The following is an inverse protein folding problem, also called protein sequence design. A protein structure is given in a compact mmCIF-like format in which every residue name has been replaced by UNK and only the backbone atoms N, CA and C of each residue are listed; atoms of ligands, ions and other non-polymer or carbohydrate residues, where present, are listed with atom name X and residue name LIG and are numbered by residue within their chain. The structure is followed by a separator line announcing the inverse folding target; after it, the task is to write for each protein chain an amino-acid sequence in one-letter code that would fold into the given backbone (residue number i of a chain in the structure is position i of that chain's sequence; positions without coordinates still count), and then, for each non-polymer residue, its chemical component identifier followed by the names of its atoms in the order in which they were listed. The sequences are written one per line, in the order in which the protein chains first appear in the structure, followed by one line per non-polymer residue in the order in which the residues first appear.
data_IF_695445890815
#
_entry.id   IF_695445890815
#
_cell.length_a   1.000
_cell.length_b   1.000
_cell.length_c   1.000
_cell.angle_alpha   90.00
_cell.angle_beta   90.00
_cell.angle_gamma   90.00
#
_symmetry.space_group_name_H-M   'P 1'
#
loop_
_entity.id
_entity.type
_entity.pdbx_description
1 polymer ?
#
# COMPACT_ATOMS: atom_id res chain seq x y z
N UNK A 1 -19.48 -2.59 -9.21
CA UNK A 1 -18.81 -3.96 -8.77
C UNK A 1 -17.18 -3.30 -8.55
N UNK A 2 -16.80 -4.70 -7.50
CA UNK A 2 -15.36 -4.44 -7.12
C UNK A 2 -14.82 -5.59 -8.20
N UNK A 3 -13.91 -5.30 -8.14
CA UNK A 3 -12.94 -5.86 -9.28
C UNK A 3 -11.66 -6.11 -8.85
N UNK A 4 -10.99 -7.96 -8.56
CA UNK A 4 -10.03 -7.76 -8.94
C UNK A 4 -9.42 -7.91 -10.04
N UNK A 5 -8.13 -7.15 -10.59
CA UNK A 5 -7.86 -7.74 -11.81
C UNK A 5 -6.03 -8.40 -11.59
N UNK A 6 -5.95 -9.40 -12.04
CA UNK A 6 -4.66 -10.02 -12.58
C UNK A 6 -4.25 -9.69 -13.02
N UNK A 7 -2.55 -8.78 -12.71
CA UNK A 7 -1.57 -7.98 -13.62
C UNK A 7 -0.98 -8.94 -14.35
N UNK A 8 -0.40 -9.63 -13.54
CA UNK A 8 0.76 -10.74 -13.48
C UNK A 8 0.91 -11.79 -12.39
N UNK A 9 0.91 -13.51 -13.11
CA UNK A 9 1.19 -14.54 -12.87
C UNK A 9 2.43 -15.12 -12.93
N UNK A 10 3.19 -15.73 -11.98
CA UNK A 10 4.42 -16.42 -12.29
C UNK A 10 4.00 -17.53 -11.55
N UNK A 11 5.53 -18.22 -11.80
CA UNK A 11 5.37 -19.83 -10.92
C UNK A 11 4.83 -19.46 -9.24
N UNK A 12 5.50 -18.26 -8.61
CA UNK A 12 5.49 -18.48 -6.74
C UNK A 12 5.06 -16.92 -6.65
N UNK A 13 4.10 -16.63 -7.53
CA UNK A 13 3.71 -15.11 -7.04
C UNK A 13 2.74 -14.81 -8.26
N UNK A 14 1.48 -14.14 -7.23
CA UNK A 14 0.67 -13.37 -8.13
C UNK A 14 0.54 -11.86 -7.75
N UNK A 15 0.60 -11.14 -8.65
CA UNK A 15 0.11 -9.48 -8.69
C UNK A 15 -1.53 -9.26 -9.30
N UNK A 16 -1.83 -8.92 -8.24
CA UNK A 16 -3.74 -8.35 -8.11
C UNK A 16 -3.46 -6.66 -8.10
N UNK A 17 -4.63 -6.49 -8.76
CA UNK A 17 -5.31 -4.91 -8.93
C UNK A 17 -6.62 -4.89 -8.57
N UNK A 18 -6.57 -4.22 -7.34
CA UNK A 18 -7.99 -3.61 -6.76
C UNK A 18 -8.44 -2.34 -6.97
N UNK A 19 -9.78 -1.62 -7.24
CA UNK A 19 -9.95 -0.28 -7.01
C UNK A 19 -10.46 -0.08 -6.14
N UNK A 20 -9.85 0.89 -5.54
CA UNK A 20 -9.98 1.58 -3.71
C UNK A 20 -11.29 1.93 -4.01
N UNK A 21 -12.02 1.72 -3.18
CA UNK A 21 -13.49 2.42 -2.50
C UNK A 21 -12.90 3.45 -1.47
N UNK A 22 -14.20 5.09 -1.32
CA UNK A 22 -14.09 5.70 -0.69
C UNK A 22 -14.34 5.38 0.79
N UNK A 23 -13.25 5.49 2.06
CA UNK A 23 -13.17 5.41 3.53
C UNK A 23 -14.26 5.94 4.00
N UNK A 24 -14.66 7.44 3.62
CA UNK A 24 -15.37 8.05 4.31
C UNK A 24 -16.38 8.52 2.85
N UNK A 25 -17.52 9.19 3.34
CA UNK A 25 -18.18 9.97 2.24
C UNK A 25 -17.55 11.08 1.47
N UNK A 26 -16.64 11.74 2.04
CA UNK A 26 -15.94 12.83 1.70
C UNK A 26 -14.69 12.54 1.16
N UNK A 27 -14.23 11.19 0.84
CA UNK A 27 -13.00 10.76 0.28
C UNK A 27 -12.83 10.74 -1.30
N UNK A 28 -12.20 11.90 -1.59
CA UNK A 28 -11.82 11.87 -3.11
C UNK A 28 -11.00 11.56 -3.38
N UNK A 29 -10.21 10.68 -2.57
CA UNK A 29 -8.70 10.61 -2.68
C UNK A 29 -8.85 9.30 -3.87
N UNK A 30 -10.15 7.84 -3.07
CA UNK A 30 -9.98 6.71 -3.35
C UNK A 30 -10.02 6.71 -5.15
N UNK A 31 -10.52 7.86 -6.03
CA UNK A 31 -11.25 7.38 -7.63
C UNK A 31 -9.60 7.66 -7.74
N UNK A 32 -9.17 8.19 -7.79
CA UNK A 32 -7.49 8.25 -8.33
C UNK A 32 -6.32 7.64 -7.62
N UNK A 33 -7.18 6.71 -6.41
CA UNK A 33 -5.53 5.80 -5.92
C UNK A 33 -6.32 4.33 -6.65
N UNK A 34 -5.05 3.12 -6.91
CA UNK A 34 -5.85 1.84 -6.59
C UNK A 34 -4.45 1.12 -6.16
N UNK A 35 -5.10 0.13 -5.16
CA UNK A 35 -4.12 -1.22 -4.71
C UNK A 35 -3.63 -2.17 -5.30
N UNK A 36 -2.59 -2.57 -5.33
CA UNK A 36 -1.56 -3.78 -5.97
C UNK A 36 -1.39 -4.84 -4.63
N UNK A 37 -1.63 -5.92 -4.59
CA UNK A 37 -1.60 -7.19 -3.95
C UNK A 37 -0.19 -7.75 -4.83
N UNK A 38 0.71 -8.14 -3.93
CA UNK A 38 1.54 -9.17 -4.40
C UNK A 38 1.54 -10.58 -3.27
N UNK A 39 1.02 -11.27 -3.97
CA UNK A 39 0.50 -12.95 -3.01
C UNK A 39 1.41 -13.54 -3.13
N UNK A 40 2.25 -14.43 -2.54
CA UNK A 40 3.32 -15.78 -2.67
C UNK A 40 2.50 -16.78 -2.65
N UNK A 41 2.57 -17.82 -3.35
CA UNK A 41 1.60 -18.67 -4.03
C UNK A 41 1.57 -19.74 -3.07
N UNK A 42 3.29 -20.18 -2.92
CA UNK A 42 3.47 -21.39 -2.04
C UNK A 42 3.27 -21.02 -0.29
N UNK A 43 3.76 -20.33 -0.21
CA UNK A 43 3.01 -19.99 1.34
C UNK A 43 1.46 -19.34 1.69
N UNK A 44 0.65 -19.31 0.48
CA UNK A 44 -0.68 -18.39 0.67
C UNK A 44 -0.60 -17.55 1.66
N UNK A 45 0.29 -16.55 1.60
CA UNK A 45 0.67 -15.03 2.31
C UNK A 45 1.03 -14.04 1.61
N UNK A 46 -0.08 -12.97 1.83
CA UNK A 46 0.37 -11.47 1.55
C UNK A 46 2.01 -11.39 1.30
N UNK A 47 2.69 -10.76 0.70
CA UNK A 47 4.16 -10.35 0.46
C UNK A 47 4.06 -8.80 0.44
N UNK A 48 3.21 -8.42 -0.57
CA UNK A 48 3.25 -6.60 -0.53
C UNK A 48 2.14 -6.39 -0.54
N UNK A 49 1.79 -4.96 -0.05
CA UNK A 49 0.15 -3.63 -0.29
C UNK A 49 1.17 -3.12 -1.10
N UNK A 50 0.60 -2.30 -2.05
CA UNK A 50 0.90 -1.24 -2.73
C UNK A 50 -0.53 -0.43 -2.69
N UNK A 51 -0.80 1.25 -2.54
CA UNK A 51 -1.62 2.14 -2.45
C UNK A 51 -1.03 3.17 -3.66
N UNK A 52 -1.26 3.38 -4.88
CA UNK A 52 -0.66 4.38 -5.15
C UNK A 52 -1.91 5.27 -6.03
N UNK A 53 -1.35 6.75 -6.55
CA UNK A 53 -2.18 7.06 -7.28
C UNK A 53 -1.64 7.24 -8.76
N UNK A 54 -2.65 6.50 -9.84
CA UNK A 54 -2.31 6.64 -10.88
C UNK A 54 -2.67 8.06 -11.52
N UNK A 55 -3.06 9.03 -11.06
CA UNK A 55 -3.03 10.51 -11.99
C UNK A 55 -3.00 11.22 -10.54
N UNK A 56 -2.34 12.56 -10.88
CA UNK A 56 -2.55 13.79 -10.28
C UNK A 56 -3.83 14.12 -9.31
N UNK A 57 -4.13 14.29 -8.45
CA UNK A 57 -5.91 14.54 -7.86
C UNK A 57 -5.14 15.82 -6.96
N UNK A 58 -6.74 16.23 -6.22
CA UNK A 58 -6.75 17.22 -5.75
C UNK A 58 -7.73 17.04 -4.29
N UNK A 59 -7.57 16.64 -3.35
CA UNK A 59 -8.06 15.59 -2.08
C UNK A 59 -9.12 16.93 -1.65
N UNK A 60 -8.77 18.17 -1.65
CA UNK A 60 -9.42 19.18 -0.58
C UNK A 60 -8.69 20.61 -1.97
N UNK A 61 -9.64 21.45 -1.56
CA UNK A 61 -9.65 22.73 -2.16
C UNK A 61 -8.25 23.31 -1.78
N UNK A 62 -7.35 23.57 -2.57
CA UNK A 62 -5.82 24.54 -2.51
C UNK A 62 -4.72 23.70 -2.14
N UNK A 63 -5.15 22.41 -2.78
CA UNK A 63 -4.23 21.10 -2.57
C UNK A 63 -4.17 20.32 -4.04
N UNK A 64 -2.75 20.15 -4.27
CA UNK A 64 -2.69 19.07 -5.36
C UNK A 64 -1.62 17.96 -5.24
N UNK A 65 -1.59 16.92 -5.29
CA UNK A 65 -1.34 15.78 -4.85
C UNK A 65 -0.66 15.37 -6.29
N UNK A 66 0.44 15.36 -6.98
CA UNK A 66 1.43 15.42 -8.07
C UNK A 66 1.01 13.35 -8.09
N UNK A 67 1.86 13.08 -6.89
CA UNK A 67 1.84 11.09 -6.60
C UNK A 67 1.76 10.87 -5.17
N UNK A 68 1.12 9.93 -4.92
CA UNK A 68 1.00 9.34 -3.57
C UNK A 68 1.49 8.04 -3.66
N UNK A 69 1.99 7.78 -2.70
CA UNK A 69 2.64 6.29 -2.64
C UNK A 69 2.52 5.77 -1.33
N UNK A 70 2.06 4.32 -0.99
CA UNK A 70 1.97 4.03 0.32
C UNK A 70 2.57 2.21 0.44
N UNK A 71 3.45 1.73 0.58
CA UNK A 71 3.58 0.37 0.36
C UNK A 71 3.86 -0.49 1.70
N UNK A 72 3.64 -1.44 1.99
CA UNK A 72 3.55 -2.13 3.06
C UNK A 72 4.18 -3.79 3.15
N UNK A 73 5.49 -4.31 3.62
CA UNK A 73 5.92 -5.13 2.87
C UNK A 73 5.74 -6.29 4.01
N UNK A 74 5.84 -7.54 3.88
CA UNK A 74 5.73 -8.35 4.79
C UNK A 74 7.16 -9.94 4.26
N UNK A 75 7.31 -10.47 6.07
CA UNK A 75 8.15 -11.36 5.18
C UNK A 75 7.23 -12.61 4.71
N UNK A 76 7.96 -13.17 4.09
CA UNK A 76 7.39 -14.47 3.88
C UNK A 76 7.46 -15.41 5.55
N UNK A 77 6.42 -16.32 5.62
CA UNK A 77 6.25 -17.48 6.94
C UNK A 77 7.75 -18.27 7.06
N UNK A 78 8.46 -18.98 8.00
CA UNK A 78 9.40 -19.29 8.39
C UNK A 78 9.47 -20.51 8.98
N UNK A 79 9.23 -21.81 8.93
CA UNK A 79 8.91 -22.89 9.85
C UNK A 79 7.85 -22.42 10.74
N UNK A 80 8.16 -22.12 12.22
CA UNK A 80 7.03 -21.68 13.52
C UNK A 80 6.73 -20.38 13.40
N UNK A 81 7.56 -19.54 12.54
CA UNK A 81 7.19 -17.92 12.30
C UNK A 81 6.48 -17.51 11.28
N UNK A 82 5.20 -17.00 11.32
CA UNK A 82 4.24 -16.51 10.72
C UNK A 82 4.81 -15.24 9.66
N UNK A 83 4.05 -15.11 9.01
CA UNK A 83 4.46 -13.80 8.18
C UNK A 83 3.69 -12.75 8.91
N UNK A 84 5.01 -11.43 9.09
CA UNK A 84 5.34 -10.50 10.18
C UNK A 84 5.19 -8.99 9.08
N UNK A 85 4.85 -8.13 9.62
CA UNK A 85 5.30 -6.81 8.47
C UNK A 85 6.74 -6.62 9.12
N UNK A 86 7.55 -5.74 7.99
CA UNK A 86 8.67 -5.79 7.99
C UNK A 86 8.69 -4.51 7.43
N UNK A 87 7.99 -3.86 6.99
CA UNK A 87 7.97 -1.98 6.33
C UNK A 87 6.57 -1.39 5.87
N UNK A 88 6.63 -0.15 6.44
CA UNK A 88 5.84 0.84 5.98
C UNK A 88 6.44 2.38 5.08
N UNK A 89 6.32 2.21 3.93
CA UNK A 89 7.08 3.22 3.04
C UNK A 89 5.75 4.14 2.81
N UNK A 90 5.96 5.49 2.88
CA UNK A 90 4.69 6.32 2.50
C UNK A 90 5.67 7.63 1.99
N UNK A 91 5.30 8.04 0.58
CA UNK A 91 5.92 8.94 -0.28
C UNK A 91 4.87 9.83 -0.92
N UNK A 92 4.48 11.20 -0.60
CA UNK A 92 3.88 12.14 -1.02
C UNK A 92 4.28 12.73 -1.87
N UNK A 93 4.17 13.41 -3.01
CA UNK A 93 4.61 14.69 -3.65
C UNK A 93 3.80 15.85 -3.87
N UNK A 94 3.55 17.25 -4.27
CA UNK A 94 2.51 17.70 -4.13
C UNK A 94 2.74 18.82 -4.28
N UNK A 95 1.92 19.85 -3.40
CA UNK A 95 1.77 21.45 -2.91
C UNK A 95 0.80 21.53 -2.57
N UNK A 96 0.55 22.79 -1.69
CA UNK A 96 -0.64 23.15 -0.91
C UNK A 96 -0.31 24.68 -1.37
N UNK A 97 -1.49 25.50 -1.72
CA UNK A 97 -1.69 26.53 -2.36
C UNK A 97 -0.59 26.90 -3.86
N UNK A 98 -0.16 27.47 -4.51
CA UNK A 98 0.76 27.75 -5.54
C UNK A 98 1.93 27.76 -5.16
N UNK A 99 2.41 28.06 -4.17
CA UNK A 99 3.98 28.09 -3.32
C UNK A 99 4.37 27.30 -2.37
N UNK A 100 3.54 26.27 -1.74
CA UNK A 100 4.26 25.33 -0.53
C UNK A 100 3.77 24.05 -0.89
N UNK A 101 5.27 23.55 -1.36
CA UNK A 101 5.83 21.61 -1.64
C UNK A 101 4.85 21.24 -0.32
N UNK A 102 4.42 20.14 -0.67
CA UNK A 102 4.30 19.08 0.38
C UNK A 102 4.54 17.67 -0.17
N UNK A 103 6.00 17.68 -0.03
CA UNK A 103 6.91 16.57 -0.03
C UNK A 103 7.21 15.89 1.01
N UNK A 104 6.98 14.72 1.53
CA UNK A 104 6.84 13.72 2.49
C UNK A 104 7.73 12.48 2.39
N UNK A 105 8.79 12.13 3.12
CA UNK A 105 9.00 10.57 2.85
C UNK A 105 8.81 10.21 4.19
N UNK A 106 8.61 8.64 4.07
CA UNK A 106 8.30 7.91 6.28
C UNK A 106 8.56 6.67 5.47
N UNK A 107 9.50 6.11 6.08
CA UNK A 107 9.66 4.73 6.43
C UNK A 107 9.60 4.17 8.02
N UNK A 108 9.04 3.84 8.13
CA UNK A 108 9.13 2.65 9.70
C UNK A 108 9.27 0.95 9.26
N UNK A 109 10.38 0.74 10.18
CA UNK A 109 10.80 -0.48 10.12
C UNK A 109 10.46 -1.16 11.23
N UNK A 110 9.63 -2.91 11.28
CA UNK A 110 9.77 -3.35 12.36
C UNK A 110 10.47 -4.78 12.36
N UNK A 111 11.06 -4.83 13.53
CA UNK A 111 12.30 -5.51 13.75
C UNK A 111 12.04 -6.38 15.33
N UNK A 112 12.12 -7.51 15.86
CA UNK A 112 12.53 -7.26 17.02
C UNK A 112 11.18 -8.53 18.14
N UNK A 113 10.64 -9.14 16.67
CA UNK A 113 9.29 -9.34 16.83
C UNK A 113 9.31 -11.13 17.97
N UNK A 114 8.58 -10.76 18.92
CA UNK A 114 8.48 -11.81 20.28
C UNK A 114 7.45 -12.32 20.11
N UNK A 115 7.62 -13.79 20.42
CA UNK A 115 6.61 -14.59 20.44
C UNK A 115 5.31 -14.32 22.16
N UNK A 116 4.21 -14.04 21.72
CA UNK A 116 3.31 -13.84 23.08
C UNK A 116 2.83 -15.49 23.37
N UNK A 117 2.56 -16.08 22.91
CA UNK A 117 1.85 -17.35 23.25
C UNK A 117 2.47 -17.43 24.59
N UNK A 118 0.95 -18.21 25.45
CA UNK A 118 1.69 -19.08 26.83
C UNK A 118 1.37 -20.46 26.47
N UNK A 119 3.25 -20.89 26.63
CA UNK A 119 3.30 -22.68 26.94
C UNK A 119 2.52 -23.31 27.39
#
# INVERSE_FOLDING_TARGET
MASAELLERSDNREKWRFQLRPGANDDRSAEHMQSTLTFHLPSQTIERIELASFESFSPVFGVTVDSARTSISYSLPLNDRPSLLQEIEVSIRGRAFYFKSLDSDMTVSYSDYEYMGKN
#
